data_IF_096577463316
#
_entry.id   IF_096577463316
#
_cell.length_a   1.000
_cell.length_b   1.000
_cell.length_c   1.000
_cell.angle_alpha   90.00
_cell.angle_beta   90.00
_cell.angle_gamma   90.00
#
_symmetry.space_group_name_H-M   'P 1'
#
loop_
_entity.id
_entity.type
_entity.pdbx_description
1 polymer ?
#
# COMPACT_ATOMS: atom_id res chain seq x y z
N UNK A 1 -22.56 -8.13 -1.93
CA UNK A 1 -22.19 -9.49 -1.33
C UNK A 1 -22.05 -10.73 -2.43
N UNK A 2 -23.35 -10.46 -3.51
CA UNK A 2 -23.86 -11.28 -4.16
C UNK A 2 -22.33 -11.53 -5.27
N UNK A 3 -21.91 -10.18 -6.04
CA UNK A 3 -20.56 -9.99 -6.74
C UNK A 3 -19.81 -11.38 -6.25
N UNK A 4 -19.02 -11.24 -4.80
CA UNK A 4 -18.35 -11.36 -4.04
C UNK A 4 -18.64 -13.10 -4.10
N UNK A 5 -19.58 -13.28 -3.77
CA UNK A 5 -20.39 -14.68 -3.53
C UNK A 5 -20.38 -15.08 -1.93
N UNK A 6 -20.92 -13.85 -1.22
CA UNK A 6 -20.66 -13.50 -0.06
C UNK A 6 -19.47 -14.38 1.09
N UNK A 7 -18.22 -14.13 0.13
CA UNK A 7 -16.50 -14.42 1.20
C UNK A 7 -16.82 -12.92 1.93
N UNK A 8 -16.13 -13.31 2.69
CA UNK A 8 -15.42 -12.63 3.19
C UNK A 8 -13.89 -11.66 2.73
N UNK A 9 -13.53 -10.75 3.66
CA UNK A 9 -12.35 -10.08 2.89
C UNK A 9 -11.01 -11.27 2.70
N UNK A 10 -11.11 -11.47 3.94
CA UNK A 10 -9.86 -12.95 3.77
C UNK A 10 -9.95 -13.99 3.01
N UNK A 11 -11.03 -14.46 2.48
CA UNK A 11 -11.08 -15.02 1.74
C UNK A 11 -11.18 -14.93 -0.09
N UNK A 12 -10.91 -13.86 -0.10
CA UNK A 12 -10.95 -13.64 -1.91
C UNK A 12 -9.95 -14.03 -2.23
N UNK A 13 -9.82 -14.32 -3.58
CA UNK A 13 -8.78 -14.98 -4.27
C UNK A 13 -7.29 -14.29 -4.17
N UNK A 14 -7.16 -12.62 -4.31
CA UNK A 14 -6.11 -11.74 -4.13
C UNK A 14 -6.63 -10.97 -2.82
N UNK A 15 -5.68 -10.69 -2.16
CA UNK A 15 -5.59 -9.83 -0.93
C UNK A 15 -6.12 -8.30 -1.52
N UNK A 16 -7.25 -7.91 -0.31
CA UNK A 16 -7.88 -6.66 -0.89
C UNK A 16 -8.18 -6.39 0.74
N UNK A 17 -7.96 -5.01 0.48
CA UNK A 17 -8.36 -3.76 2.03
C UNK A 17 -9.21 -3.11 1.33
N UNK A 18 -9.76 -2.67 2.40
CA UNK A 18 -10.84 -1.51 2.08
C UNK A 18 -10.74 -0.52 3.30
N UNK A 19 -10.44 1.04 3.23
CA UNK A 19 -10.37 1.67 3.67
C UNK A 19 -11.22 3.06 3.84
N UNK A 20 -11.95 3.59 5.09
CA UNK A 20 -12.77 4.09 5.23
C UNK A 20 -12.41 5.13 7.17
N UNK A 21 -13.27 6.11 6.92
CA UNK A 21 -13.06 6.62 7.85
C UNK A 21 -14.16 6.68 9.00
N UNK A 22 -13.17 5.99 10.28
CA UNK A 22 -14.34 6.12 11.69
C UNK A 22 -14.84 7.66 11.86
N UNK A 23 -16.53 7.44 11.91
CA UNK A 23 -16.98 9.17 11.89
C UNK A 23 -16.63 9.63 13.51
N UNK A 24 -16.44 9.02 13.96
CA UNK A 24 -16.41 9.35 16.04
C UNK A 24 -14.66 10.24 15.88
N UNK A 25 -13.98 10.00 15.68
CA UNK A 25 -12.97 10.19 15.49
C UNK A 25 -12.06 10.56 14.60
N UNK A 26 -12.34 10.38 13.61
CA UNK A 26 -11.67 10.76 12.29
C UNK A 26 -10.70 9.98 11.59
N UNK A 27 -10.31 8.76 11.84
CA UNK A 27 -9.31 7.77 12.39
C UNK A 27 -9.76 7.06 11.07
N UNK A 28 -8.53 7.01 10.09
CA UNK A 28 -8.46 5.89 9.15
C UNK A 28 -8.58 4.28 9.41
N UNK A 29 -9.65 3.93 9.22
CA UNK A 29 -9.64 2.59 9.40
C UNK A 29 -9.20 1.45 7.97
N UNK A 30 -8.32 0.39 8.09
CA UNK A 30 -8.21 0.04 7.23
C UNK A 30 -8.61 -1.73 7.46
N UNK A 31 -9.90 -2.66 6.51
CA UNK A 31 -10.44 -3.65 7.11
C UNK A 31 -9.70 -4.84 6.02
N UNK A 32 -9.19 -5.36 6.32
CA UNK A 32 -8.73 -6.42 5.91
C UNK A 32 -9.36 -7.84 5.75
N UNK A 33 -10.47 -7.79 6.97
CA UNK A 33 -11.16 -8.87 7.34
C UNK A 33 -12.92 -8.79 7.72
N UNK A 34 -13.39 -9.95 7.62
CA UNK A 34 -14.79 -9.32 7.57
C UNK A 34 -15.97 -9.35 6.67
N UNK A 35 -16.81 -8.94 6.93
CA UNK A 35 -18.21 -8.78 5.54
C UNK A 35 -17.39 -7.51 4.35
N UNK A 36 -17.12 -8.40 3.04
CA UNK A 36 -16.93 -7.59 1.71
C UNK A 36 -17.70 -6.13 1.68
N UNK A 37 -19.49 -6.95 1.48
CA UNK A 37 -19.87 -5.38 1.09
C UNK A 37 -19.97 -4.77 1.96
N UNK A 38 -20.42 -4.55 3.29
CA UNK A 38 -20.21 -3.93 4.77
C UNK A 38 -19.08 -2.99 4.48
N UNK A 39 -17.80 -3.64 4.21
CA UNK A 39 -16.58 -2.70 4.45
C UNK A 39 -16.41 -2.00 2.93
N UNK A 40 -17.10 -2.24 1.70
CA UNK A 40 -16.72 -1.75 0.63
C UNK A 40 -17.82 0.00 0.55
N UNK A 41 -19.16 -1.01 0.99
CA UNK A 41 -20.41 0.14 1.65
C UNK A 41 -19.50 1.38 2.20
N UNK A 42 -19.24 0.88 3.56
CA UNK A 42 -18.64 1.98 4.56
C UNK A 42 -17.37 2.95 3.84
N UNK A 43 -16.56 2.68 2.85
CA UNK A 43 -15.82 3.07 2.27
C UNK A 43 -16.31 4.04 0.95
N UNK A 44 -17.47 4.08 0.56
CA UNK A 44 -18.17 4.58 -0.46
C UNK A 44 -19.45 5.33 -0.01
N UNK A 45 -19.37 5.20 1.64
CA UNK A 45 -20.07 6.16 2.01
C UNK A 45 -20.06 7.79 2.08
N UNK A 46 -20.34 8.54 1.12
CA UNK A 46 -20.11 9.79 0.95
C UNK A 46 -20.84 10.61 2.02
N UNK A 47 -20.61 10.95 3.01
CA UNK A 47 -21.07 12.14 3.32
C UNK A 47 -22.10 13.48 2.75
N UNK A 48 -23.56 13.24 3.06
CA UNK A 48 -24.48 14.03 2.41
C UNK A 48 -25.28 13.56 1.74
N UNK A 49 -24.51 12.09 0.92
CA UNK A 49 -25.01 11.31 -0.41
C UNK A 49 -25.62 9.92 0.27
N UNK A 50 -24.78 9.32 1.21
CA UNK A 50 -25.54 8.29 1.85
C UNK A 50 -24.99 8.42 3.30
N UNK A 51 -26.12 7.60 4.02
CA UNK A 51 -25.62 7.51 5.42
C UNK A 51 -24.40 6.61 5.80
N UNK A 52 -23.91 6.88 7.22
CA UNK A 52 -22.99 5.92 7.55
C UNK A 52 -23.12 4.61 7.81
N UNK A 53 -21.90 3.96 8.16
CA UNK A 53 -22.07 2.47 7.80
C UNK A 53 -22.03 2.21 9.23
N UNK A 54 -22.51 1.19 9.76
CA UNK A 54 -22.41 0.95 11.20
C UNK A 54 -21.77 -0.09 10.90
N UNK A 55 -20.67 -0.62 11.69
CA UNK A 55 -19.91 -1.76 12.39
C UNK A 55 -19.19 -1.81 13.42
N UNK A 56 -19.96 -2.74 14.04
CA UNK A 56 -20.09 -3.29 15.67
C UNK A 56 -19.82 -1.68 16.31
N UNK A 57 -19.35 -1.23 16.79
CA UNK A 57 -19.71 -0.29 17.60
C UNK A 57 -19.63 1.07 17.50
N UNK A 58 -18.93 1.74 16.08
CA UNK A 58 -18.37 2.44 15.53
C UNK A 58 -19.32 2.76 14.44
N UNK A 59 -19.83 3.88 13.65
CA UNK A 59 -19.88 4.50 12.37
C UNK A 59 -18.77 5.06 11.19
N UNK A 60 -19.02 4.09 10.32
CA UNK A 60 -18.06 4.57 8.89
C UNK A 60 -18.26 5.20 7.68
N UNK A 61 -18.03 6.43 7.46
CA UNK A 61 -18.16 6.94 6.00
C UNK A 61 -17.08 6.79 5.04
N UNK A 62 -17.52 7.38 4.07
CA UNK A 62 -16.03 7.17 2.99
C UNK A 62 -14.74 7.40 3.27
N UNK A 63 -13.71 6.39 3.02
CA UNK A 63 -12.01 6.84 3.02
C UNK A 63 -11.39 7.71 2.10
N UNK A 64 -12.04 8.56 1.34
CA UNK A 64 -11.73 9.31 1.09
C UNK A 64 -11.46 10.92 1.52
N UNK A 65 -12.10 11.05 3.09
CA UNK A 65 -11.90 11.94 3.60
C UNK A 65 -10.90 12.01 4.33
N UNK A 66 -10.15 10.92 4.78
CA UNK A 66 -9.14 11.02 5.43
C UNK A 66 -7.69 10.35 4.49
N UNK A 67 -8.25 9.53 3.73
CA UNK A 67 -6.94 8.91 2.84
C UNK A 67 -7.64 8.65 1.24
N UNK A 68 -7.52 9.83 0.76
CA UNK A 68 -8.49 9.82 -0.92
C UNK A 68 -7.47 8.68 -2.04
N UNK A 69 -6.42 8.25 -1.70
CA UNK A 69 -5.21 7.72 -2.15
C UNK A 69 -4.66 6.60 -1.24
N UNK A 70 -4.74 5.93 -0.44
CA UNK A 70 -4.41 5.04 0.69
C UNK A 70 -3.23 4.30 0.01
N UNK A 71 -2.24 4.66 -0.36
CA UNK A 71 -0.73 4.68 -0.54
C UNK A 71 -0.12 3.79 0.82
N UNK A 72 0.39 4.78 1.57
CA UNK A 72 0.58 3.71 3.24
C UNK A 72 0.05 2.59 3.62
N UNK A 73 -1.62 2.71 3.61
CA UNK A 73 -2.21 1.25 3.64
C UNK A 73 -2.30 0.29 2.88
N UNK A 74 -1.30 0.53 1.69
CA UNK A 74 -0.86 -0.60 0.70
C UNK A 74 1.11 -0.93 1.35
N UNK A 75 1.92 0.26 1.71
CA UNK A 75 2.46 -0.21 2.30
C UNK A 75 2.64 -0.95 3.38
N UNK A 76 1.48 -0.57 4.47
CA UNK A 76 1.70 -1.29 5.70
C UNK A 76 1.26 -3.33 5.58
N UNK A 77 0.50 -3.04 4.05
CA UNK A 77 -0.12 -4.51 4.55
C UNK A 77 1.22 -5.01 2.91
N UNK A 78 1.91 -4.73 3.18
CA UNK A 78 3.60 -5.54 2.80
C UNK A 78 3.89 -5.20 0.87
N UNK A 79 2.89 -4.20 0.54
CA UNK A 79 3.29 -3.96 -0.89
C UNK A 79 5.04 -2.77 -0.93
N UNK A 80 5.83 -4.12 -2.11
CA UNK A 80 7.02 -3.64 -2.85
C UNK A 80 6.94 -2.53 -3.47
N UNK A 81 5.75 -2.70 -4.36
CA UNK A 81 5.32 -1.81 -5.42
C UNK A 81 4.19 -0.82 -5.14
N UNK A 82 4.02 -0.27 -4.93
CA UNK A 82 2.47 0.45 -5.01
C UNK A 82 1.99 1.64 -6.05
N UNK A 83 1.41 1.09 -7.25
CA UNK A 83 0.68 1.59 -7.93
C UNK A 83 -0.55 2.17 -7.41
N UNK A 84 -0.45 3.87 -7.60
CA UNK A 84 -1.49 4.80 -7.46
C UNK A 84 -2.73 5.01 -8.58
N UNK A 85 -3.92 4.56 -8.02
CA UNK A 85 -4.89 5.74 -9.74
C UNK A 85 -5.35 6.85 -8.68
N UNK A 86 -5.12 7.85 -9.54
CA UNK A 86 -5.48 9.89 -9.09
C UNK A 86 -6.68 9.49 -10.20
N UNK A 87 -8.05 9.50 -9.64
CA UNK A 87 -9.07 9.84 -10.11
C UNK A 87 -9.82 11.36 -9.08
N UNK A 88 -8.94 11.65 -8.65
CA UNK A 88 -9.54 13.07 -8.11
C UNK A 88 -9.77 14.10 -8.87
N UNK A 89 -11.26 14.65 -8.19
CA UNK A 89 -11.74 15.83 -8.89
C UNK A 89 -10.78 17.09 -8.61
N UNK A 90 -9.85 17.97 -9.44
CA UNK A 90 -10.08 19.78 -9.20
C UNK A 90 -11.02 20.21 -8.74
N UNK A 91 -10.62 21.55 -7.97
CA UNK A 91 -11.28 22.74 -7.42
C UNK A 91 -12.37 22.97 -8.68
N UNK A 92 -13.14 23.14 -8.90
CA UNK A 92 -13.95 23.56 -10.53
C UNK A 92 -13.73 24.74 -10.93
N UNK A 93 -12.59 25.69 -9.99
CA UNK A 93 -12.40 26.92 -10.36
C UNK A 93 -13.53 28.16 -10.23
N UNK A 94 -14.72 27.90 -10.02
CA UNK A 94 -15.49 28.51 -9.70
C UNK A 94 -15.45 28.49 -8.25
N UNK A 95 -16.71 29.84 -8.01
CA UNK A 95 -17.03 29.85 -6.79
C UNK A 95 -18.51 29.33 -6.27
N UNK A 96 -19.01 28.65 -5.37
CA UNK A 96 -20.70 27.89 -5.42
C UNK A 96 -21.11 28.77 -5.07
N UNK A 97 -22.34 28.80 -5.67
CA UNK A 97 -23.27 30.17 -5.14
C UNK A 97 -24.23 29.68 -3.83
N UNK A 98 -24.24 28.59 -3.71
CA UNK A 98 -24.97 27.82 -2.93
C UNK A 98 -24.18 27.23 -1.39
N UNK A 99 -24.53 27.26 -0.21
CA UNK A 99 -23.98 26.38 1.09
C UNK A 99 -23.09 25.30 0.96
N UNK A 100 -24.19 24.51 0.70
CA UNK A 100 -23.64 23.03 -0.08
C UNK A 100 -22.93 23.08 -1.14
N UNK A 101 -22.84 23.76 -1.69
CA UNK A 101 -21.72 23.93 -3.34
C UNK A 101 -20.45 24.29 -2.32
N UNK A 102 -20.60 25.46 -1.49
CA UNK A 102 -19.07 25.51 -0.87
C UNK A 102 -18.55 24.96 0.35
N UNK A 103 -19.59 24.21 1.29
CA UNK A 103 -19.03 22.82 1.77
C UNK A 103 -18.31 21.62 1.35
N UNK A 104 -18.85 21.14 -0.08
CA UNK A 104 -18.54 20.22 -1.01
C UNK A 104 -17.04 20.84 -1.46
N UNK A 105 -16.89 21.94 -2.12
CA UNK A 105 -15.88 22.34 -2.73
C UNK A 105 -14.35 22.77 -1.92
N UNK A 106 -14.74 23.07 -0.54
CA UNK A 106 -14.20 22.34 0.43
C UNK A 106 -13.58 21.48 1.29
N UNK A 107 -14.78 20.26 1.18
CA UNK A 107 -14.19 18.93 0.96
C UNK A 107 -13.33 18.29 -0.18
N UNK A 108 -13.92 18.82 -1.09
CA UNK A 108 -12.38 18.45 -2.00
C UNK A 108 -11.36 18.98 -2.61
N UNK A 109 -11.24 20.49 -1.91
CA UNK A 109 -10.48 20.90 -1.68
C UNK A 109 -8.66 20.27 -0.83
N UNK A 110 -9.66 20.10 -0.01
CA UNK A 110 -8.79 19.12 0.90
C UNK A 110 -8.49 18.00 0.82
N UNK A 111 -9.63 16.76 0.01
CA UNK A 111 -9.02 16.02 -0.34
C UNK A 111 -8.10 15.75 -1.28
N UNK A 112 -7.78 16.83 -2.28
CA UNK A 112 -7.29 16.89 -3.50
C UNK A 112 -5.77 17.09 -2.51
N UNK A 113 -5.34 17.73 -1.25
CA UNK A 113 -4.42 18.13 -0.72
C UNK A 113 -3.92 16.81 -0.45
N UNK A 114 -5.10 16.20 0.82
CA UNK A 114 -4.44 14.88 1.11
C UNK A 114 -3.83 13.64 0.47
N UNK A 115 -4.72 13.55 -0.99
CA UNK A 115 -4.72 12.83 -2.29
C UNK A 115 -2.79 13.36 -3.01
N UNK A 116 -2.58 14.29 -2.66
CA UNK A 116 -1.35 15.44 -3.86
C UNK A 116 -0.26 14.58 -3.00
N UNK A 117 -0.20 14.71 -1.07
CA UNK A 117 0.89 14.11 -0.27
C UNK A 117 0.62 12.36 -0.07
N UNK A 118 -0.13 11.93 -0.42
CA UNK A 118 -0.28 10.13 -0.63
C UNK A 118 0.44 9.82 -1.63
N UNK A 119 0.08 10.95 -3.17
CA UNK A 119 0.05 10.42 -4.63
C UNK A 119 1.58 10.25 -4.23
N UNK A 120 2.83 11.70 -3.99
CA UNK A 120 3.98 11.61 -3.48
C UNK A 120 4.81 10.42 -3.22
N UNK A 121 4.08 9.41 -2.28
CA UNK A 121 4.79 8.14 -2.18
C UNK A 121 4.44 7.37 -2.65
N UNK A 122 3.49 7.15 -3.68
CA UNK A 122 2.86 5.78 -4.86
C UNK A 122 4.76 5.69 -5.83
N UNK A 123 5.06 4.89 -5.86
CA UNK A 123 5.98 4.03 -6.92
C UNK A 123 5.79 4.82 -8.70
N UNK A 124 4.55 4.60 -8.99
CA UNK A 124 3.98 5.03 -10.07
C UNK A 124 2.36 5.67 -9.57
N UNK A 125 2.17 6.54 -10.76
CA UNK A 125 0.65 7.08 -10.21
C UNK A 125 0.15 7.13 -11.43
N UNK A 126 -1.10 6.50 -11.88
CA UNK A 126 -1.81 6.41 -13.14
C UNK A 126 -2.71 7.57 -13.05
N UNK A 127 -3.07 8.13 -13.97
CA UNK A 127 -4.15 9.53 -14.21
C UNK A 127 -5.16 9.71 -14.86
N UNK A 128 -6.03 8.99 -14.89
CA UNK A 128 -7.59 8.49 -16.29
C UNK A 128 -7.66 10.17 -16.62
N UNK A 129 -8.38 10.56 -17.23
CA UNK A 129 -9.34 11.51 -17.74
C UNK A 129 -10.18 11.50 -17.72
N UNK A 130 -10.58 11.83 -16.48
CA UNK A 130 -12.44 11.44 -16.19
C UNK A 130 -12.45 12.93 -15.03
N UNK A 131 -11.91 14.00 -15.14
CA UNK A 131 -12.42 15.04 -14.63
C UNK A 131 -13.48 15.33 -15.15
N UNK A 132 -14.11 15.14 -16.30
CA UNK A 132 -15.35 15.46 -16.74
C UNK A 132 -16.67 15.16 -16.58
N UNK A 133 -16.34 13.69 -15.99
CA UNK A 133 -17.33 12.54 -15.56
C UNK A 133 -17.63 12.80 -14.02
N UNK A 134 -19.00 13.28 -13.90
CA UNK A 134 -19.33 13.27 -12.27
C UNK A 134 -19.26 11.92 -11.55
N UNK A 135 -19.50 11.49 -9.93
CA UNK A 135 -19.05 10.77 -9.36
C UNK A 135 -20.63 9.21 -9.86
N UNK A 136 -21.84 10.34 -10.11
CA UNK A 136 -23.00 9.36 -10.58
C UNK A 136 -23.29 9.93 -12.07
N UNK A 137 -22.43 9.87 -12.53
CA UNK A 137 -22.63 10.12 -14.36
C UNK A 137 -22.49 8.36 -14.63
N UNK A 138 -23.67 7.71 -14.03
CA UNK A 138 -23.29 6.32 -14.32
C UNK A 138 -23.05 5.94 -16.13
N UNK A 139 -23.87 6.97 -17.00
CA UNK A 139 -24.00 6.98 -18.25
C UNK A 139 -22.57 7.04 -19.01
N UNK A 140 -21.61 7.51 -18.48
CA UNK A 140 -20.27 7.53 -18.51
C UNK A 140 -19.54 6.88 -18.75
N UNK A 141 -19.86 5.41 -18.09
CA UNK A 141 -18.83 4.46 -17.24
C UNK A 141 -18.29 4.12 -18.60
N UNK A 142 -18.61 3.67 -19.93
CA UNK A 142 -18.10 3.27 -20.54
C UNK A 142 -16.45 4.29 -21.08
N UNK A 143 -16.69 5.50 -20.84
CA UNK A 143 -15.83 6.51 -21.45
C UNK A 143 -14.92 6.69 -20.38
N UNK A 144 -15.51 6.42 -18.86
CA UNK A 144 -14.47 6.25 -17.67
C UNK A 144 -13.51 4.90 -17.87
N UNK A 145 -14.07 3.72 -18.21
CA UNK A 145 -13.36 2.70 -18.33
C UNK A 145 -12.10 2.91 -19.68
N UNK A 146 -12.48 2.99 -20.45
CA UNK A 146 -11.54 3.84 -21.67
C UNK A 146 -10.41 4.59 -21.51
N UNK A 147 -10.40 5.62 -20.58
CA UNK A 147 -9.70 6.59 -20.25
C UNK A 147 -8.74 5.70 -19.37
N UNK A 148 -9.35 5.33 -18.27
CA UNK A 148 -8.45 4.03 -17.03
C UNK A 148 -8.01 3.54 -18.20
N UNK A 149 -8.00 2.32 -19.20
CA UNK A 149 -7.33 1.65 -19.91
C UNK A 149 -6.21 2.37 -20.58
N UNK A 150 -6.43 3.16 -20.94
CA UNK A 150 -5.32 4.06 -21.93
C UNK A 150 -4.50 4.78 -20.91
N UNK A 151 -4.50 4.99 -20.00
CA UNK A 151 -3.94 5.69 -18.60
C UNK A 151 -3.01 4.56 -18.35
N UNK A 152 -3.57 3.32 -18.28
CA UNK A 152 -3.06 2.27 -17.48
C UNK A 152 -1.56 1.89 -18.73
N UNK A 153 -2.18 1.93 -19.87
CA UNK A 153 -1.15 1.44 -20.99
C UNK A 153 -0.04 1.91 -21.12
N UNK A 154 -0.01 3.49 -20.98
CA UNK A 154 0.67 4.72 -20.98
C UNK A 154 1.77 4.09 -19.78
N UNK A 155 1.09 4.14 -18.89
CA UNK A 155 2.16 3.85 -17.57
C UNK A 155 3.05 2.04 -17.20
N UNK A 156 2.45 1.40 -18.37
CA UNK A 156 3.09 0.16 -18.44
C UNK A 156 4.61 -0.17 -18.16
N UNK A 157 5.27 1.13 -19.14
CA UNK A 157 6.97 0.85 -19.26
C UNK A 157 7.33 1.31 -17.79
N UNK A 158 6.86 2.60 -17.34
CA UNK A 158 7.32 2.74 -15.96
C UNK A 158 6.69 1.76 -14.90
N UNK A 159 5.87 0.89 -15.05
CA UNK A 159 6.03 -0.55 -14.27
C UNK A 159 6.54 -1.44 -14.58
N UNK A 160 7.06 -1.27 -15.25
CA UNK A 160 7.77 -2.57 -15.74
C UNK A 160 9.17 -2.24 -15.28
N UNK A 161 9.51 -1.24 -15.45
CA UNK A 161 11.11 -0.67 -14.93
C UNK A 161 11.13 -0.72 -13.62
N UNK A 162 10.46 -0.52 -12.89
CA UNK A 162 9.97 0.03 -11.44
C UNK A 162 9.98 -1.66 -10.43
N UNK A 163 9.52 -2.49 -11.32
CA UNK A 163 9.29 -4.38 -10.96
C UNK A 163 10.74 -4.68 -11.13
N UNK A 164 11.51 -4.09 -12.45
CA UNK A 164 12.73 -4.64 -12.81
C UNK A 164 13.82 -4.62 -11.58
N UNK A 165 13.49 -2.67 -11.22
CA UNK A 165 14.41 -2.43 -10.52
C UNK A 165 14.26 -3.30 -9.36
N UNK A 166 13.02 -3.21 -8.87
CA UNK A 166 12.99 -3.53 -7.30
C UNK A 166 13.54 -5.06 -6.80
N UNK A 167 13.03 -5.91 -7.93
CA UNK A 167 13.70 -7.36 -8.04
C UNK A 167 15.46 -7.41 -8.33
N UNK A 168 15.97 -6.34 -9.13
CA UNK A 168 17.82 -6.41 -9.34
C UNK A 168 17.90 -5.76 -7.51
N UNK A 169 17.24 -4.97 -6.68
CA UNK A 169 17.39 -4.38 -5.34
C UNK A 169 17.71 -6.31 -4.79
N UNK A 170 16.24 -6.62 -4.76
CA UNK A 170 15.94 -7.50 -3.74
C UNK A 170 17.14 -8.82 -3.82
N UNK A 171 17.60 -9.03 -5.41
CA UNK A 171 18.37 -9.95 -5.29
C UNK A 171 19.69 -9.77 -5.13
N UNK A 172 19.73 -8.53 -4.97
CA UNK A 172 21.55 -7.62 -4.46
C UNK A 172 21.56 -8.04 -3.21
N UNK A 173 20.48 -7.84 -2.35
CA UNK A 173 20.33 -8.10 -0.87
C UNK A 173 20.22 -9.81 -0.33
N UNK A 174 19.90 -10.60 -1.25
CA UNK A 174 19.96 -11.69 -0.78
C UNK A 174 21.19 -12.44 -1.39
N UNK A 175 21.51 -12.03 -2.28
CA UNK A 175 23.33 -12.51 -2.59
C UNK A 175 24.21 -12.12 -1.20
N UNK A 176 24.11 -10.75 -1.03
CA UNK A 176 24.91 -9.89 0.27
C UNK A 176 24.74 -10.60 1.35
N UNK A 177 23.62 -11.45 1.88
CA UNK A 177 23.02 -12.42 2.51
C UNK A 177 23.72 -13.64 2.92
N UNK A 178 24.12 -14.19 1.75
CA UNK A 178 24.33 -15.12 1.40
C UNK A 178 25.78 -15.57 1.21
N UNK A 179 26.89 -14.56 1.31
CA UNK A 179 28.03 -14.33 2.03
C UNK A 179 28.73 -15.34 2.91
N UNK A 180 29.54 -16.52 2.40
CA UNK A 180 29.37 -17.41 3.47
C UNK A 180 30.23 -17.10 4.74
N UNK A 181 30.14 -16.87 5.93
CA UNK A 181 30.81 -17.04 7.07
C UNK A 181 32.10 -17.78 7.05
N UNK A 182 33.09 -17.48 6.59
CA UNK A 182 34.20 -18.01 6.49
C UNK A 182 34.43 -18.34 7.92
N UNK A 183 34.34 -19.76 8.11
CA UNK A 183 34.77 -20.59 9.59
C UNK A 183 35.84 -20.71 9.36
N UNK A 184 37.18 -19.48 9.99
CA UNK A 184 37.96 -19.81 10.39
C UNK A 184 38.37 -21.15 11.54
N UNK A 185 38.97 -21.78 10.54
CA UNK A 185 39.58 -23.24 11.27
C UNK A 185 40.15 -22.95 12.08
N UNK A 186 39.73 -23.05 13.79
CA UNK A 186 41.54 -22.42 14.82
C UNK A 186 42.20 -23.88 14.13
N UNK A 187 43.09 -23.49 14.48
CA UNK A 187 44.78 -24.41 14.02
C UNK A 187 44.14 -25.68 15.57
N UNK A 188 44.43 -26.86 15.18
CA UNK A 188 44.64 -28.00 15.62
C UNK A 188 45.73 -27.65 16.39
N UNK A 189 45.55 -27.34 18.18
CA UNK A 189 47.00 -27.33 18.55
C UNK A 189 47.27 -28.63 19.63
N UNK A 190 47.72 -29.45 19.05
CA UNK A 190 48.42 -30.90 19.60
C UNK A 190 48.09 -30.64 21.31
N UNK A 191 47.83 -31.54 22.44
CA UNK A 191 47.90 -31.24 23.49
C UNK A 191 49.02 -31.90 24.23
N UNK A 192 49.89 -30.92 24.74
CA UNK A 192 51.66 -31.22 25.42
C UNK A 192 51.15 -32.18 25.78
N UNK A 193 52.29 -33.67 25.91
CA UNK A 193 52.12 -34.73 26.73
C UNK A 193 52.64 -34.50 28.25
N UNK A 194 52.32 -35.22 28.79
CA UNK A 194 52.59 -35.00 30.52
C UNK A 194 53.86 -34.61 30.82
N UNK A 195 55.18 -34.91 30.00
CA UNK A 195 56.46 -34.62 30.31
C UNK A 195 56.70 -32.86 29.80
N UNK A 196 55.96 -32.21 28.77
CA UNK A 196 55.63 -31.46 27.92
C UNK A 196 55.48 -30.34 29.13
N UNK A 197 54.36 -30.79 29.79
CA UNK A 197 53.61 -29.64 30.77
C UNK A 197 54.33 -29.42 32.42
N UNK A 198 55.80 -30.50 32.27
CA UNK A 198 56.64 -30.66 33.41
C UNK A 198 57.39 -29.28 32.76
N UNK A 199 57.82 -29.43 31.96
CA UNK A 199 58.88 -28.26 31.68
C UNK A 199 58.56 -27.31 30.80
N UNK A 200 57.25 -26.59 31.37
CA UNK A 200 56.75 -25.60 30.99
C UNK A 200 56.77 -25.57 29.43
N UNK A 201 56.52 -26.19 28.29
CA UNK A 201 56.81 -26.13 27.01
C UNK A 201 55.12 -25.57 26.34
N UNK A 202 54.87 -24.56 25.61
CA UNK A 202 53.68 -23.92 25.29
C UNK A 202 53.38 -24.91 23.79
N UNK A 203 51.74 -25.30 23.63
CA UNK A 203 51.34 -26.06 22.71
C UNK A 203 52.01 -25.56 21.62
N UNK A 204 52.61 -26.65 20.42
CA UNK A 204 52.83 -26.24 19.09
C UNK A 204 51.27 -26.26 18.19
N UNK A 205 50.85 -25.20 17.68
CA UNK A 205 49.73 -24.97 16.46
C UNK A 205 50.37 -24.63 15.39
N UNK A 206 50.31 -25.59 14.64
CA UNK A 206 50.71 -25.71 13.61
C UNK A 206 49.80 -25.26 12.15
N UNK A 207 49.55 -24.38 11.27
CA UNK A 207 48.72 -24.41 10.40
C UNK A 207 48.87 -25.02 9.42
N UNK A 208 48.35 -26.27 9.23
CA UNK A 208 48.79 -26.94 7.50
C UNK A 208 47.84 -25.82 6.29
N UNK A 209 48.75 -25.52 5.85
CA UNK A 209 48.22 -25.08 4.53
C UNK A 209 47.79 -25.73 3.42
#
# INVERSE_FOLDING_TARGET
NSMVKNKPLELLKKPFAVVATQLETGQRTVFTRGNTGQAVRASSSVPGVFEPVKIGKFSYVDGGIVSPVPVDAARQLGADLVIAVDISSKASGKTPEDMLGIVNQSISIMGQKLGEQELARADVVIRPRVATIGPADFEQRHQAILEGEKAALAALPQIRARIAQIQKTKMAALVSQKKPEVMTVQPICEQPSFSDKLFGKEPDCKTKN
#
